data_IF_623829631549
#
_entry.id   IF_623829631549
#
_cell.length_a   1.000
_cell.length_b   1.000
_cell.length_c   1.000
_cell.angle_alpha   90.00
_cell.angle_beta   90.00
_cell.angle_gamma   90.00
#
_symmetry.space_group_name_H-M   'P 1'
#
loop_
_entity.id
_entity.type
_entity.pdbx_description
1 polymer ?
#
# COMPACT_ATOMS: atom_id res chain seq x y z
N UNK A 1 -20.41 7.01 19.34
CA UNK A 1 -20.93 6.76 17.92
C UNK A 1 -19.53 6.66 17.02
N UNK A 2 -18.55 8.06 17.25
CA UNK A 2 -17.17 7.50 16.92
C UNK A 2 -16.20 6.21 16.71
N UNK A 3 -16.61 5.43 17.58
CA UNK A 3 -15.73 4.50 17.91
C UNK A 3 -16.37 3.15 17.46
N UNK A 4 -17.94 3.30 17.77
CA UNK A 4 -18.94 2.18 16.36
C UNK A 4 -17.80 2.55 15.33
N UNK A 5 -18.27 3.49 14.40
CA UNK A 5 -17.40 3.81 13.00
C UNK A 5 -16.22 2.71 12.83
N UNK A 6 -15.57 3.15 13.86
CA UNK A 6 -14.01 2.56 13.82
C UNK A 6 -14.43 0.96 13.64
N UNK A 7 -15.40 0.24 14.77
CA UNK A 7 -15.44 -1.49 14.28
C UNK A 7 -15.86 -1.18 13.36
N UNK A 8 -17.35 -0.64 12.45
CA UNK A 8 -17.87 -1.23 11.73
C UNK A 8 -16.90 -0.87 10.14
N UNK A 9 -15.87 -0.31 10.14
CA UNK A 9 -14.99 -0.27 9.45
C UNK A 9 -13.52 -1.64 9.35
N UNK A 10 -13.54 -1.58 10.20
CA UNK A 10 -12.72 -3.25 10.81
C UNK A 10 -13.87 -4.40 10.26
N UNK A 11 -14.99 -4.47 10.22
CA UNK A 11 -16.31 -5.42 10.01
C UNK A 11 -16.50 -5.00 8.46
N UNK A 12 -15.73 -4.43 7.72
CA UNK A 12 -16.19 -3.86 6.08
C UNK A 12 -17.30 -3.13 6.17
N UNK A 13 -17.87 -2.79 6.91
CA UNK A 13 -19.27 -2.49 6.82
C UNK A 13 -19.56 -0.99 6.53
N UNK A 14 -18.91 0.11 5.72
CA UNK A 14 -18.12 0.62 4.68
C UNK A 14 -19.52 1.81 4.90
N UNK A 15 -20.62 1.46 4.32
CA UNK A 15 -21.75 2.56 4.69
C UNK A 15 -21.96 2.97 6.10
N UNK A 16 -22.29 1.47 7.02
CA UNK A 16 -22.56 1.89 8.27
C UNK A 16 -21.67 2.98 8.92
N UNK A 17 -20.02 2.38 9.07
CA UNK A 17 -19.22 3.23 9.18
C UNK A 17 -18.83 4.82 8.85
N UNK A 18 -19.65 4.77 7.49
CA UNK A 18 -19.20 6.14 7.50
C UNK A 18 -20.63 7.23 7.61
N UNK A 19 -21.75 6.29 7.79
CA UNK A 19 -22.93 7.26 8.52
C UNK A 19 -23.04 7.44 9.91
N UNK A 20 -21.88 6.62 10.99
CA UNK A 20 -21.58 6.85 12.44
C UNK A 20 -20.61 8.11 12.29
N UNK A 21 -19.76 8.15 11.50
CA UNK A 21 -18.94 9.54 11.63
C UNK A 21 -19.57 10.79 11.36
N UNK A 22 -20.09 10.36 10.15
CA UNK A 22 -21.46 11.88 9.78
C UNK A 22 -22.25 12.33 11.16
N UNK A 23 -23.06 11.35 11.55
CA UNK A 23 -23.46 11.42 12.89
C UNK A 23 -22.51 12.17 13.81
N UNK A 24 -21.67 11.41 13.94
CA UNK A 24 -20.40 11.86 15.00
C UNK A 24 -20.37 13.28 14.83
N UNK A 25 -20.34 13.69 13.72
CA UNK A 25 -19.41 15.12 12.95
C UNK A 25 -20.69 16.40 13.67
N UNK A 26 -22.02 16.15 13.07
CA UNK A 26 -23.04 16.77 13.53
C UNK A 26 -22.81 16.72 15.02
N UNK A 27 -22.92 16.09 15.56
CA UNK A 27 -22.99 16.04 17.22
C UNK A 27 -21.61 16.98 17.50
N UNK A 28 -20.61 17.37 17.17
CA UNK A 28 -19.09 17.34 17.24
C UNK A 28 -19.03 19.03 17.09
N UNK A 29 -19.72 19.45 15.68
CA UNK A 29 -19.96 21.02 15.38
C UNK A 29 -20.81 21.18 16.48
N UNK A 30 -22.42 20.63 16.66
CA UNK A 30 -22.87 21.35 17.75
C UNK A 30 -22.18 21.79 19.13
N UNK A 31 -21.57 20.88 19.50
CA UNK A 31 -20.28 21.22 21.00
C UNK A 31 -18.89 22.16 20.28
N UNK A 32 -18.99 22.69 18.95
CA UNK A 32 -17.29 23.17 18.85
C UNK A 32 -16.14 22.38 18.91
N UNK A 33 -16.20 20.92 18.93
CA UNK A 33 -14.92 20.10 18.75
C UNK A 33 -14.16 19.45 17.97
N UNK A 34 -13.61 20.96 17.11
CA UNK A 34 -12.69 20.19 15.97
C UNK A 34 -11.66 19.31 16.03
N UNK A 35 -11.32 18.90 17.32
CA UNK A 35 -10.63 17.56 17.16
C UNK A 35 -10.97 16.16 16.26
N UNK A 36 -12.51 16.43 17.32
CA UNK A 36 -13.67 14.70 16.89
C UNK A 36 -14.15 15.32 15.75
N UNK A 37 -14.02 16.50 14.95
CA UNK A 37 -14.33 16.93 13.57
C UNK A 37 -13.86 16.04 12.58
N UNK A 38 -12.03 16.57 12.88
CA UNK A 38 -11.00 16.26 12.29
C UNK A 38 -10.78 14.37 12.19
N UNK A 39 -10.90 14.20 13.49
CA UNK A 39 -10.82 12.58 13.93
C UNK A 39 -11.69 11.64 12.58
N UNK A 40 -13.50 12.24 12.65
CA UNK A 40 -14.41 11.92 12.01
C UNK A 40 -13.90 11.73 10.67
N UNK A 41 -13.62 13.11 9.77
CA UNK A 41 -13.12 13.54 8.90
C UNK A 41 -12.15 12.12 8.40
N UNK A 42 -10.87 11.87 9.06
CA UNK A 42 -9.86 10.97 9.09
C UNK A 42 -10.68 9.19 8.73
N UNK A 43 -11.30 9.42 9.75
CA UNK A 43 -12.29 7.98 9.46
C UNK A 43 -13.15 7.75 7.95
N UNK A 44 -14.01 9.08 7.75
CA UNK A 44 -14.85 8.60 6.50
C UNK A 44 -13.50 8.66 5.27
N UNK A 45 -12.34 9.60 4.93
CA UNK A 45 -11.45 9.14 4.75
C UNK A 45 -10.87 7.89 4.57
N UNK A 46 -10.69 7.39 5.68
CA UNK A 46 -10.61 6.01 5.42
C UNK A 46 -11.31 5.25 4.91
N UNK A 47 -12.66 5.14 4.89
CA UNK A 47 -13.69 4.40 4.12
C UNK A 47 -13.45 4.79 2.30
N UNK A 48 -13.49 5.65 2.02
CA UNK A 48 -13.48 6.70 0.70
C UNK A 48 -12.23 5.38 0.63
N UNK A 49 -10.79 5.31 0.96
CA UNK A 49 -9.84 4.18 0.39
C UNK A 49 -9.84 3.43 0.34
N UNK A 50 -10.53 2.63 0.93
CA UNK A 50 -11.14 0.95 0.93
C UNK A 50 -12.36 0.84 -0.20
N UNK A 51 -12.85 1.88 -0.77
CA UNK A 51 -13.92 1.83 -1.23
C UNK A 51 -13.48 2.14 -2.88
N UNK A 52 -12.19 2.67 -2.84
CA UNK A 52 -11.13 3.33 -4.26
C UNK A 52 -11.79 4.89 -4.81
N UNK A 53 -12.25 5.87 -3.67
CA UNK A 53 -12.64 6.57 -4.01
C UNK A 53 -11.49 7.91 -2.99
N UNK A 54 -10.33 7.55 -4.01
CA UNK A 54 -8.82 8.43 -3.53
C UNK A 54 -8.82 9.58 -3.87
N UNK A 55 -9.47 10.37 -5.11
CA UNK A 55 -9.65 11.74 -4.73
C UNK A 55 -10.09 12.62 -4.25
N UNK A 56 -11.36 12.35 -3.56
CA UNK A 56 -12.45 12.63 -2.43
C UNK A 56 -11.82 12.42 -1.34
N UNK A 57 -10.73 11.17 -0.74
CA UNK A 57 -10.35 10.66 -0.01
C UNK A 57 -9.00 12.13 0.29
N UNK A 58 -8.76 11.83 -0.37
CA UNK A 58 -6.88 13.33 -0.91
C UNK A 58 -7.32 14.65 -0.30
N UNK A 59 -8.53 15.02 -1.24
CA UNK A 59 -9.16 16.55 -0.67
C UNK A 59 -9.51 16.68 1.32
N UNK A 60 -10.38 15.68 1.47
CA UNK A 60 -10.86 15.48 2.85
C UNK A 60 -9.52 15.07 3.59
N UNK A 61 -8.57 14.48 3.70
CA UNK A 61 -7.02 14.50 3.92
C UNK A 61 -6.07 15.56 3.86
N UNK A 62 -6.04 16.60 3.37
CA UNK A 62 -5.32 17.60 3.36
C UNK A 62 -5.22 18.64 4.09
N UNK A 63 -6.69 18.54 5.15
CA UNK A 63 -7.89 19.56 6.12
C UNK A 63 -6.86 18.51 7.49
N UNK A 64 -6.64 17.24 7.40
CA UNK A 64 -6.25 16.57 8.87
C UNK A 64 -5.00 16.04 9.08
N UNK A 65 -4.78 15.86 10.25
CA UNK A 65 -3.38 15.64 10.80
C UNK A 65 -3.24 13.88 10.03
N UNK A 66 -4.16 13.46 9.46
CA UNK A 66 -4.03 11.61 9.25
C UNK A 66 -2.70 11.58 8.04
N UNK A 67 -1.47 11.43 8.16
CA UNK A 67 -0.56 11.48 7.03
C UNK A 67 -0.56 10.08 6.42
N UNK A 68 -0.47 9.33 7.44
CA UNK A 68 -0.43 8.04 6.72
C UNK A 68 -1.74 7.66 5.80
N UNK A 69 -2.86 7.96 5.78
CA UNK A 69 -4.04 7.98 4.88
C UNK A 69 -3.56 8.67 3.94
N UNK A 70 -3.00 10.03 4.10
CA UNK A 70 -3.16 11.01 3.10
C UNK A 70 -1.82 10.45 2.04
N UNK A 71 -0.75 10.35 2.82
CA UNK A 71 0.54 9.16 2.09
C UNK A 71 -0.12 8.20 1.01
N UNK A 72 -1.20 7.29 1.84
CA UNK A 72 -1.56 6.09 0.42
C UNK A 72 -2.69 6.58 -0.39
N UNK A 73 -3.56 7.84 -0.15
CA UNK A 73 -4.41 8.29 -1.08
C UNK A 73 -3.10 8.99 -2.18
N UNK A 74 -2.68 10.06 -1.98
CA UNK A 74 -1.08 10.31 -3.00
C UNK A 74 -0.59 9.00 -3.36
N UNK A 75 -0.15 7.75 -3.34
CA UNK A 75 0.32 6.85 -3.64
C UNK A 75 -0.55 6.47 -4.99
N UNK A 76 -1.68 6.18 -4.39
CA UNK A 76 -2.45 5.63 -5.17
C UNK A 76 -3.19 6.49 -6.17
N UNK A 77 -2.85 7.56 -6.30
CA UNK A 77 -2.85 8.90 -7.07
C UNK A 77 -1.51 8.85 -8.26
N UNK A 78 -0.50 8.13 -7.99
CA UNK A 78 0.56 8.11 -8.25
C UNK A 78 2.05 8.99 -8.07
N UNK A 79 1.32 9.79 -7.03
CA UNK A 79 2.28 10.77 -6.63
C UNK A 79 3.28 10.26 -5.76
N UNK A 80 4.33 9.21 -6.06
CA UNK A 80 5.50 8.67 -4.94
C UNK A 80 5.98 9.35 -4.33
N UNK A 81 6.45 10.35 -4.98
CA UNK A 81 7.42 11.59 -3.59
C UNK A 81 6.40 12.11 -2.35
N UNK A 82 5.45 12.51 -3.27
CA UNK A 82 4.49 13.19 -2.23
C UNK A 82 4.14 12.06 -0.97
N UNK A 83 3.82 10.99 -1.17
CA UNK A 83 3.65 9.86 -0.37
C UNK A 83 4.55 9.54 0.53
N UNK A 84 5.35 9.42 0.00
CA UNK A 84 6.62 9.25 1.16
C UNK A 84 7.13 10.50 1.73
N UNK A 85 7.39 11.72 1.47
CA UNK A 85 7.14 12.60 2.67
C UNK A 85 6.05 12.70 3.62
N UNK A 86 5.03 12.73 3.27
CA UNK A 86 3.77 12.43 3.93
C UNK A 86 3.88 11.05 5.13
N UNK A 87 4.59 10.18 4.50
CA UNK A 87 4.28 8.77 5.16
C UNK A 87 5.53 8.86 6.25
N UNK A 88 6.79 9.53 5.94
CA UNK A 88 8.42 10.31 7.06
C UNK A 88 6.71 10.95 8.09
N UNK A 89 6.24 11.70 7.68
CA UNK A 89 5.49 12.49 8.87
C UNK A 89 4.63 11.89 9.53
N UNK A 90 4.46 10.68 9.46
CA UNK A 90 3.88 9.50 10.66
C UNK A 90 5.10 9.48 11.51
N UNK A 91 6.15 9.18 11.29
CA UNK A 91 7.35 9.36 12.33
C UNK A 91 7.05 10.09 13.19
N UNK A 92 7.72 11.14 13.16
CA UNK A 92 7.75 12.03 13.85
C UNK A 92 6.59 12.48 15.05
N UNK A 93 5.09 12.23 14.42
CA UNK A 93 4.10 12.27 15.43
C UNK A 93 3.53 11.26 16.21
N UNK A 94 4.58 9.95 16.33
CA UNK A 94 4.10 9.02 17.66
C UNK A 94 5.28 8.64 17.73
N UNK A 95 5.68 9.59 19.11
CA UNK A 95 7.08 9.54 20.08
C UNK A 95 6.14 8.57 21.32
N UNK A 96 5.17 8.46 21.51
CA UNK A 96 4.78 7.91 22.95
C UNK A 96 4.35 6.57 22.71
N UNK A 97 3.71 5.85 24.20
CA UNK A 97 3.19 4.73 24.24
C UNK A 97 2.01 4.69 23.10
N UNK A 98 1.91 2.89 22.25
CA UNK A 98 1.15 3.29 21.08
C UNK A 98 -0.21 2.72 21.29
N UNK A 99 -1.21 2.66 22.53
CA UNK A 99 -2.04 2.37 23.04
C UNK A 99 -3.27 3.17 22.59
N UNK A 100 -3.33 3.34 21.60
CA UNK A 100 -4.43 3.83 20.74
C UNK A 100 -5.29 3.24 19.56
N UNK A 101 -5.91 2.36 19.70
CA UNK A 101 -6.52 1.39 18.08
C UNK A 101 -7.11 2.68 17.09
N UNK A 102 -7.34 3.72 17.09
CA UNK A 102 -7.91 4.13 16.19
C UNK A 102 -6.60 4.90 16.07
N UNK A 103 -5.44 4.70 16.15
CA UNK A 103 -3.99 5.14 14.92
C UNK A 103 -3.67 4.66 14.22
N UNK A 104 -4.13 2.56 14.51
CA UNK A 104 -3.68 1.30 13.64
C UNK A 104 -4.23 1.77 12.25
N UNK A 105 -5.18 2.62 11.47
CA UNK A 105 -5.25 2.89 10.08
C UNK A 105 -4.48 3.74 9.73
N UNK A 106 -3.74 4.83 10.47
CA UNK A 106 -2.84 5.64 9.98
C UNK A 106 -1.43 4.47 9.93
N UNK A 107 -1.15 3.79 11.05
CA UNK A 107 0.30 3.14 10.86
C UNK A 107 0.01 1.65 9.64
N UNK A 108 -1.22 1.53 9.24
CA UNK A 108 -1.42 0.62 8.26
C UNK A 108 -1.11 0.82 7.12
N UNK A 109 -1.31 2.24 6.82
CA UNK A 109 -1.88 2.80 5.41
C UNK A 109 -0.41 3.48 5.37
N UNK A 110 0.62 3.87 6.44
CA UNK A 110 2.48 3.93 6.14
C UNK A 110 2.93 2.87 6.23
N UNK A 111 2.64 1.37 6.34
CA UNK A 111 3.65 0.72 6.27
C UNK A 111 3.14 -0.08 4.96
N UNK A 112 2.03 0.21 4.27
CA UNK A 112 1.56 0.01 3.20
C UNK A 112 2.48 0.88 1.94
N UNK A 113 2.36 2.23 1.73
CA UNK A 113 3.28 2.94 1.05
C UNK A 113 4.70 2.78 1.07
N UNK A 114 5.07 2.25 2.54
CA UNK A 114 6.58 2.14 2.12
C UNK A 114 6.65 0.62 1.76
N UNK A 115 5.89 -0.59 1.77
CA UNK A 115 6.13 -1.37 1.20
C UNK A 115 5.85 -1.44 -0.49
N UNK A 116 4.81 -0.54 -1.15
CA UNK A 116 4.91 -0.52 -2.59
C UNK A 116 5.62 0.60 -3.08
N UNK A 117 6.56 1.24 -2.39
CA UNK A 117 7.88 2.02 -2.74
C UNK A 117 8.97 1.02 -2.97
N UNK A 118 9.00 0.45 -1.92
CA UNK A 118 9.97 -0.88 -2.38
C UNK A 118 9.53 -1.84 -3.18
N UNK A 119 8.29 -2.08 -3.75
CA UNK A 119 8.09 -3.13 -4.32
C UNK A 119 8.17 -2.28 -5.65
N UNK A 120 7.91 -1.19 -6.28
CA UNK A 120 7.99 -0.43 -7.10
C UNK A 120 9.83 -0.28 -7.33
N UNK A 121 10.69 -0.11 -6.56
CA UNK A 121 11.72 0.49 -6.21
C UNK A 121 12.88 -1.06 -6.93
N UNK A 122 12.39 -1.83 -6.29
CA UNK A 122 12.50 -3.37 -6.76
C UNK A 122 12.83 -3.93 -8.16
N UNK A 123 11.23 -3.73 -8.56
CA UNK A 123 10.68 -3.81 -9.86
C UNK A 123 11.60 -2.97 -10.86
N UNK A 124 11.54 -1.57 -10.48
CA UNK A 124 12.35 -0.48 -11.84
C UNK A 124 13.90 -1.36 -12.28
N UNK A 125 14.70 -2.27 -11.01
CA UNK A 125 15.77 -2.39 -10.65
C UNK A 125 15.96 -3.78 -11.65
N UNK A 126 14.96 -4.78 -11.76
CA UNK A 126 15.00 -5.30 -12.45
C UNK A 126 14.89 -5.72 -14.13
N UNK A 127 13.83 -4.68 -14.49
CA UNK A 127 13.53 -4.41 -16.00
C UNK A 127 14.65 -3.62 -16.02
N UNK A 128 15.46 -3.27 -15.58
CA UNK A 128 16.63 -2.39 -16.12
C UNK A 128 18.16 -3.15 -15.98
N UNK A 129 17.91 -4.47 -15.28
CA UNK A 129 18.96 -5.80 -15.49
C UNK A 129 19.01 -5.97 -16.88
N UNK A 130 17.18 -6.56 -17.19
CA UNK A 130 16.56 -6.93 -18.61
C UNK A 130 16.93 -6.06 -19.62
N UNK A 131 16.99 -5.17 -19.80
CA UNK A 131 17.16 -4.17 -20.43
C UNK A 131 18.80 -3.87 -20.96
N UNK A 132 19.47 -3.93 -20.11
CA UNK A 132 20.87 -3.95 -20.22
C UNK A 132 21.51 -5.80 -20.58
N UNK A 133 20.75 -6.36 -20.10
CA UNK A 133 21.21 -8.22 -20.63
C UNK A 133 20.34 -7.89 -21.98
N UNK A 134 19.65 -7.87 -22.49
CA UNK A 134 18.97 -7.48 -23.96
C UNK A 134 20.01 -6.61 -24.74
N UNK A 135 20.72 -6.15 -24.36
CA UNK A 135 21.09 -4.33 -25.55
C UNK A 135 22.99 -5.41 -25.34
N UNK A 136 23.38 -6.03 -24.47
CA UNK A 136 24.55 -7.02 -24.52
C UNK A 136 24.51 -7.98 -25.60
N UNK A 137 23.37 -8.72 -25.49
CA UNK A 137 22.95 -10.17 -26.44
C UNK A 137 23.37 -9.54 -28.11
N UNK A 138 22.24 -8.55 -28.18
CA UNK A 138 22.29 -7.61 -29.70
C UNK A 138 23.59 -7.43 -29.78
N UNK A 139 25.09 -6.95 -29.50
CA UNK A 139 26.06 -6.23 -29.98
C UNK A 139 27.15 -7.56 -30.06
N UNK A 140 27.09 -8.47 -30.35
CA UNK A 140 27.72 -9.57 -30.05
C UNK A 140 27.25 -10.35 -31.45
N UNK A 141 25.82 -10.26 -32.19
CA UNK A 141 25.36 -10.57 -33.37
C UNK A 141 25.74 -9.81 -34.65
N UNK A 142 26.65 -8.71 -34.24
CA UNK A 142 27.01 -8.01 -35.67
C UNK A 142 28.18 -7.79 -36.12
N UNK A 143 29.36 -8.62 -35.70
CA UNK A 143 30.54 -8.94 -35.95
C UNK A 143 30.76 -10.50 -37.17
N UNK A 144 29.86 -10.77 -38.38
CA UNK A 144 29.76 -11.43 -39.52
C UNK A 144 28.88 -11.29 -40.04
N UNK A 145 29.27 -10.11 -41.08
CA UNK A 145 28.81 -10.07 -42.47
C UNK A 145 28.20 -8.32 -43.31
N UNK A 146 28.58 -8.11 -43.87
CA UNK A 146 28.41 -7.14 -44.79
C UNK A 146 28.29 -5.91 -44.98
N UNK A 147 29.29 -5.19 -45.35
CA UNK A 147 29.14 -3.60 -46.12
C UNK A 147 27.78 -3.26 -46.89
N UNK A 148 27.71 -2.24 -46.63
CA UNK A 148 26.54 -1.77 -47.26
C UNK A 148 25.72 -0.55 -47.11
N UNK A 149 26.40 0.79 -47.70
CA UNK A 149 26.16 1.80 -47.38
C UNK A 149 24.43 2.27 -48.08
N UNK A 150 23.63 2.49 -46.79
CA UNK A 150 22.60 2.87 -47.03
C UNK A 150 21.98 4.28 -46.33
N UNK A 151 21.64 5.40 -46.97
CA UNK A 151 21.14 6.40 -46.32
C UNK A 151 19.90 6.38 -46.06
N UNK A 152 19.14 7.25 -45.18
CA UNK A 152 18.51 7.29 -44.90
C UNK A 152 18.23 8.39 -43.97
N UNK A 153 17.22 9.16 -44.92
CA UNK A 153 16.67 10.73 -44.67
C UNK A 153 15.62 10.38 -43.35
N UNK A 154 16.11 10.57 -41.69
CA UNK A 154 14.93 10.78 -40.77
C UNK A 154 14.13 11.68 -40.98
N UNK A 155 12.88 12.10 -41.29
CA UNK A 155 11.63 12.79 -40.74
C UNK A 155 11.51 12.69 -39.40
N UNK A 156 12.10 13.73 -38.31
CA UNK A 156 11.74 13.55 -36.82
C UNK A 156 10.41 14.25 -36.95
N UNK A 157 9.14 13.06 -36.39
CA UNK A 157 8.04 13.96 -36.52
C UNK A 157 7.99 13.70 -34.82
N UNK A 158 7.76 15.14 -34.09
CA UNK A 158 8.02 15.53 -32.70
C UNK A 158 6.59 15.38 -32.12
N UNK A 159 6.86 13.49 -31.41
CA UNK A 159 5.75 14.08 -30.50
C UNK A 159 5.69 14.20 -29.19
N UNK A 160 4.79 15.00 -28.77
CA UNK A 160 4.99 15.15 -27.45
C UNK A 160 5.06 14.45 -26.22
N UNK A 161 6.51 13.97 -25.86
CA UNK A 161 6.52 13.73 -24.49
C UNK A 161 6.04 14.08 -23.15
N UNK A 162 4.82 13.35 -22.96
CA UNK A 162 4.56 13.13 -21.60
C UNK A 162 5.09 12.84 -20.99
N UNK A 163 6.39 11.96 -21.13
CA UNK A 163 6.80 11.22 -19.85
C UNK A 163 7.63 12.10 -19.15
N UNK A 164 7.23 12.71 -18.29
CA UNK A 164 7.50 13.15 -16.90
C UNK A 164 8.90 12.51 -17.17
N UNK A 165 10.36 12.83 -17.10
CA UNK A 165 11.22 12.87 -17.21
C UNK A 165 11.32 12.75 -15.49
N UNK A 166 11.58 11.07 -14.98
CA UNK A 166 11.32 10.63 -13.98
C UNK A 166 13.06 10.48 -13.47
N UNK A 167 13.56 11.77 -13.22
CA UNK A 167 14.70 12.46 -13.00
C UNK A 167 15.01 11.52 -11.52
N UNK A 168 15.50 10.60 -11.22
CA UNK A 168 15.46 10.01 -9.57
C UNK A 168 15.76 10.86 -8.80
N UNK A 169 14.82 11.74 -8.26
CA UNK A 169 14.86 12.43 -7.33
C UNK A 169 14.52 11.16 -5.81
N UNK A 170 15.22 11.73 -4.52
CA UNK A 170 16.04 10.75 -3.88
C UNK A 170 14.72 10.34 -2.85
N UNK A 171 13.94 9.10 -4.08
CA UNK A 171 13.43 7.90 -3.34
C UNK A 171 14.27 7.43 -2.89
N UNK A 172 14.24 6.82 -1.44
CA UNK A 172 15.46 6.43 -0.26
C UNK A 172 15.85 5.48 -1.21
N UNK A 173 16.87 5.30 -0.89
CA UNK A 173 17.58 4.35 -1.25
C UNK A 173 17.03 2.79 -0.97
N UNK A 174 17.15 1.75 -1.67
CA UNK A 174 16.43 0.48 -1.56
C UNK A 174 16.40 0.31 -0.09
N UNK A 175 18.21 -0.07 0.89
CA UNK A 175 17.80 -0.48 2.13
C UNK A 175 17.36 0.55 2.79
N UNK A 176 17.16 1.86 2.59
CA UNK A 176 16.22 2.86 3.68
C UNK A 176 14.40 2.35 3.30
N UNK A 177 13.95 2.57 2.39
CA UNK A 177 12.67 1.99 2.10
C UNK A 177 12.39 0.84 2.86
N UNK A 178 13.75 -0.53 2.54
CA UNK A 178 13.69 -1.43 3.39
C UNK A 178 13.44 -1.55 4.62
N UNK A 179 14.23 -0.50 5.23
CA UNK A 179 14.64 -0.68 6.74
C UNK A 179 13.44 -0.02 7.25
N UNK A 180 12.18 1.14 6.37
CA UNK A 180 11.64 1.99 7.02
C UNK A 180 10.14 1.05 6.55
N UNK A 181 10.20 -0.07 5.55
CA UNK A 181 9.06 -1.25 5.89
C UNK A 181 9.32 -1.63 7.40
N UNK A 182 10.49 -2.67 7.65
CA UNK A 182 10.77 -3.65 8.56
C UNK A 182 9.90 -2.55 9.41
N UNK A 183 10.64 -1.45 10.10
CA UNK A 183 10.91 -0.59 10.71
C UNK A 183 9.14 -0.45 11.34
N UNK A 184 8.19 -0.28 10.61
CA UNK A 184 6.65 0.19 10.77
C UNK A 184 6.03 -1.41 10.76
N UNK A 185 6.62 -2.37 10.13
CA UNK A 185 5.49 -3.83 10.69
C UNK A 185 5.88 -4.10 12.01
N UNK A 186 7.18 -4.31 12.40
CA UNK A 186 7.63 -4.44 13.80
C UNK A 186 6.99 -3.50 15.00
N UNK A 187 6.73 -2.06 14.78
CA UNK A 187 5.65 -1.15 15.30
C UNK A 187 4.40 -1.99 15.15
N UNK A 188 3.99 -1.80 13.92
CA UNK A 188 2.46 -2.80 13.85
C UNK A 188 2.36 -4.31 14.25
N UNK A 189 3.58 -5.30 14.58
CA UNK A 189 3.52 -6.18 15.28
C UNK A 189 3.15 -6.05 16.97
N UNK A 190 4.26 -4.89 17.18
CA UNK A 190 3.80 -4.17 18.87
C UNK A 190 2.30 -3.79 19.10
N UNK A 191 1.98 -3.52 18.46
CA UNK A 191 0.53 -3.10 17.96
C UNK A 191 -0.69 -4.31 18.22
N UNK A 192 -0.10 -5.11 17.02
CA UNK A 192 -1.11 -6.66 17.30
C UNK A 192 -1.31 -7.48 18.43
N UNK A 193 0.12 -7.51 19.08
CA UNK A 193 0.18 -8.14 20.60
C UNK A 193 -0.92 -7.35 21.58
N UNK A 194 -1.33 -6.07 21.65
CA UNK A 194 -2.57 -5.52 22.43
C UNK A 194 -3.80 -5.32 21.50
N UNK A 195 -3.66 -5.39 20.23
CA UNK A 195 -5.58 -5.41 19.60
C UNK A 195 -5.50 -6.37 18.39
N UNK A 196 -6.10 -7.75 19.06
CA UNK A 196 -5.79 -8.60 17.73
C UNK A 196 -6.52 -7.98 16.28
N UNK A 197 -7.23 -7.20 16.29
CA UNK A 197 -7.67 -6.26 14.65
C UNK A 197 -6.52 -6.04 14.12
N UNK A 198 -5.35 -5.63 14.82
CA UNK A 198 -4.30 -5.73 13.77
C UNK A 198 -3.59 -6.87 13.45
N UNK A 199 -3.74 -7.57 13.84
CA UNK A 199 -2.75 -8.97 12.93
C UNK A 199 -3.08 -9.04 12.35
N UNK A 200 -4.41 -9.53 11.57
CA UNK A 200 -4.64 -9.89 10.19
C UNK A 200 -3.85 -8.76 9.04
N UNK A 201 -3.45 -7.72 9.08
CA UNK A 201 -2.85 -6.77 8.65
C UNK A 201 -1.07 -6.98 8.82
N UNK A 202 -0.77 -6.77 10.25
CA UNK A 202 0.68 -7.39 10.11
C UNK A 202 0.78 -8.36 9.65
N UNK A 203 0.36 -9.43 9.81
CA UNK A 203 0.81 -11.21 9.25
C UNK A 203 1.20 -10.59 7.59
N UNK A 204 -0.06 -10.08 6.99
CA UNK A 204 -0.06 -9.84 5.77
C UNK A 204 1.13 -8.98 4.71
N UNK A 205 1.32 -8.21 5.65
CA UNK A 205 2.28 -6.78 5.47
C UNK A 205 3.86 -7.67 5.77
N UNK A 206 4.10 -8.28 6.62
CA UNK A 206 4.98 -9.46 7.25
C UNK A 206 5.32 -10.86 6.13
N UNK A 207 4.11 -11.32 5.27
CA UNK A 207 4.08 -11.66 4.19
C UNK A 207 4.51 -11.47 3.00
N UNK A 208 4.19 -9.67 2.40
CA UNK A 208 5.16 -9.13 1.76
C UNK A 208 5.69 -8.67 1.66
N UNK A 209 6.72 -8.23 2.52
CA UNK A 209 7.97 -8.46 2.89
C UNK A 209 9.08 -9.70 2.83
N UNK A 210 8.59 -10.63 3.12
CA UNK A 210 9.14 -11.73 2.89
C UNK A 210 9.28 -12.38 1.72
N UNK A 211 8.30 -11.77 0.88
CA UNK A 211 8.57 -12.35 -1.09
C UNK A 211 9.37 -10.83 -1.32
N UNK A 212 9.20 -9.51 -0.89
CA UNK A 212 10.42 -9.09 -1.66
C UNK A 212 11.79 -9.31 -1.18
N UNK A 213 11.83 -9.94 0.29
CA UNK A 213 13.61 -10.41 0.67
C UNK A 213 13.50 -11.96 -0.26
N UNK A 214 12.74 -12.54 -1.10
CA UNK A 214 13.04 -13.51 -2.10
C UNK A 214 12.69 -14.74 -0.84
N UNK A 215 11.80 -14.46 -0.09
CA UNK A 215 11.34 -15.80 0.68
C UNK A 215 9.79 -16.23 0.51
N UNK A 216 9.59 -16.64 -0.35
CA UNK A 216 8.41 -16.68 -0.97
C UNK A 216 7.88 -17.85 -0.19
N UNK A 217 8.66 -18.64 0.49
CA UNK A 217 7.65 -19.98 0.90
C UNK A 217 6.99 -19.08 2.33
N UNK A 218 8.06 -18.62 3.25
CA UNK A 218 7.74 -17.92 4.26
C UNK A 218 6.59 -17.29 4.21
N UNK A 219 6.66 -15.44 2.98
CA UNK A 219 5.46 -14.84 2.87
C UNK A 219 4.15 -15.60 2.26
N UNK A 220 3.96 -16.58 1.52
CA UNK A 220 2.37 -17.23 1.59
C UNK A 220 2.10 -17.85 2.65
N UNK A 221 3.35 -18.65 3.67
CA UNK A 221 2.91 -18.76 5.10
C UNK A 221 2.22 -18.18 5.92
N UNK A 222 2.65 -16.89 5.72
CA UNK A 222 1.91 -15.63 6.75
C UNK A 222 0.89 -14.99 5.98
N UNK A 223 0.64 -15.04 4.36
CA UNK A 223 -0.66 -14.89 4.04
C UNK A 223 -1.44 -15.50 4.25
N UNK A 224 -1.63 -16.87 4.29
CA UNK A 224 -2.19 -17.70 4.66
C UNK A 224 -2.98 -17.66 6.32
N UNK A 225 -1.63 -17.26 6.94
CA UNK A 225 -2.03 -16.96 8.64
C UNK A 225 -2.81 -15.53 8.63
N UNK A 226 -2.45 -14.59 7.76
CA UNK A 226 -3.43 -13.68 7.87
C UNK A 226 -5.10 -13.68 7.01
N UNK A 227 -5.13 -14.15 6.47
CA UNK A 227 -6.03 -15.07 5.68
C UNK A 227 -7.50 -15.36 6.92
N UNK A 228 -6.27 -16.40 7.60
CA UNK A 228 -7.43 -17.53 8.88
C UNK A 228 -7.90 -16.28 10.09
N UNK A 229 -6.50 -15.74 10.37
CA UNK A 229 -6.56 -14.05 11.61
C UNK A 229 -7.85 -13.39 11.33
N UNK A 230 -8.41 -13.03 9.95
CA UNK A 230 -9.00 -11.92 9.18
C UNK A 230 -10.49 -12.59 9.55
N UNK A 231 -10.72 -14.35 9.23
CA UNK A 231 -11.69 -14.67 9.09
C UNK A 231 -11.90 -15.13 10.79
N UNK A 232 -11.58 -15.20 11.48
CA UNK A 232 -11.79 -15.64 12.62
C UNK A 232 -12.23 -14.21 13.50
N UNK A 233 -11.44 -12.78 12.67
CA UNK A 233 -12.44 -11.86 13.28
C UNK A 233 -13.02 -11.17 12.62
N UNK A 234 -14.04 -11.91 11.68
CA UNK A 234 -14.95 -11.02 10.71
C UNK A 234 -14.39 -10.18 10.28
N UNK A 235 -12.92 -10.17 9.75
CA UNK A 235 -12.63 -9.00 8.62
C UNK A 235 -12.49 -9.07 7.45
N UNK A 236 -13.73 -9.25 6.83
CA UNK A 236 -13.63 -9.60 5.28
C UNK A 236 -12.88 -8.35 4.34
N UNK A 237 -12.70 -7.22 4.40
CA UNK A 237 -11.88 -6.68 3.61
C UNK A 237 -10.23 -7.37 3.84
N UNK A 238 -9.86 -7.14 4.75
CA UNK A 238 -8.76 -7.82 5.23
C UNK A 238 -8.51 -9.16 4.99
N UNK A 239 -9.36 -10.07 4.89
CA UNK A 239 -9.59 -11.37 4.13
C UNK A 239 -9.61 -11.30 2.76
N UNK A 240 -10.10 -10.61 1.99
CA UNK A 240 -10.29 -10.24 0.58
C UNK A 240 -8.76 -9.52 0.04
N UNK A 241 -7.88 -9.23 1.27
CA UNK A 241 -6.68 -8.56 0.63
C UNK A 241 -5.57 -9.56 0.96
N UNK A 242 -5.57 -11.06 1.28
CA UNK A 242 -4.93 -11.42 1.83
C UNK A 242 -5.24 -13.02 0.93
N UNK A 243 -6.45 -12.93 0.48
CA UNK A 243 -7.06 -13.54 -0.59
C UNK A 243 -6.22 -13.23 -2.05
N UNK A 244 -6.37 -11.65 -2.62
CA UNK A 244 -6.14 -10.80 -3.63
C UNK A 244 -4.45 -11.41 -3.55
N UNK A 245 -3.42 -11.58 -2.53
CA UNK A 245 -2.47 -11.50 -2.84
C UNK A 245 -2.00 -12.91 -2.98
N UNK A 246 -2.68 -13.91 -1.79
CA UNK A 246 -2.46 -15.31 -2.70
C UNK A 246 -2.66 -15.36 -3.60
N UNK A 247 -3.58 -15.40 -4.49
CA UNK A 247 -4.13 -15.56 -5.99
C UNK A 247 -3.06 -15.18 -6.84
N UNK A 248 -2.68 -13.66 -6.30
CA UNK A 248 -1.55 -13.00 -7.41
C UNK A 248 0.32 -13.95 -7.20
N UNK A 249 0.49 -14.27 -5.80
CA UNK A 249 1.91 -14.90 -5.86
C UNK A 249 1.32 -16.19 -5.31
N UNK A 250 0.55 -16.98 -5.34
CA UNK A 250 0.31 -18.24 -4.94
C UNK A 250 0.42 -19.46 -6.14
N UNK A 251 0.72 -20.82 -5.90
CA UNK A 251 0.43 -21.93 -7.06
C UNK A 251 -1.17 -22.11 -7.59
N UNK A 252 -1.02 -22.43 -9.08
CA UNK A 252 -2.79 -22.49 -9.36
C UNK A 252 -3.29 -23.14 -8.31
N UNK A 253 -2.69 -24.41 -7.72
CA UNK A 253 -3.35 -25.22 -6.55
C UNK A 253 -4.23 -24.52 -5.31
N UNK A 254 -2.91 -23.65 -4.82
CA UNK A 254 -3.78 -21.95 -4.36
C UNK A 254 -5.06 -21.39 -4.21
N UNK A 255 -4.70 -20.83 -5.63
CA UNK A 255 -5.85 -20.19 -6.57
C UNK A 255 -7.07 -20.76 -6.71
N UNK A 256 -6.99 -22.37 -7.03
CA UNK A 256 -8.40 -23.17 -6.77
C UNK A 256 -9.12 -23.53 -5.60
N UNK A 257 -7.84 -23.71 -4.35
CA UNK A 257 -8.35 -23.92 -2.94
C UNK A 257 -8.83 -22.25 -2.37
N UNK A 258 -8.44 -21.40 -2.67
CA UNK A 258 -9.05 -20.19 -2.90
C UNK A 258 -10.62 -20.00 -3.13
N UNK A 259 -10.89 -20.55 -3.69
CA UNK A 259 -12.43 -20.11 -4.64
C UNK A 259 -13.56 -21.24 -4.03
N UNK A 260 -12.89 -22.02 -2.73
CA UNK A 260 -14.10 -23.16 -2.28
C UNK A 260 -14.36 -24.06 -3.33
N UNK A 261 -13.42 -24.39 -4.61
CA UNK A 261 -13.58 -25.52 -5.82
C UNK A 261 -13.18 -26.96 -4.74
N UNK A 262 -13.94 -27.36 -4.63
CA UNK A 262 -13.24 -28.76 -3.68
C UNK A 262 -12.79 -29.66 -4.92
N UNK A 263 -11.49 -29.50 -5.23
CA UNK A 263 -11.00 -30.24 -6.16
C UNK A 263 -11.17 -32.05 -5.49
N UNK A 264 -12.36 -32.01 -6.22
CA UNK A 264 -13.12 -33.69 -6.32
C UNK A 264 -11.72 -34.54 -6.88
#
# INVERSE_FOLDING_TARGET
MCHLGHLEFYRSNFATSRSLYEQTIVSALARKDDKMVNRCNAGIAAVLLATGENETALQMLEKTNSYGQHALALLNLGHDAKALEQALKVRDRFKGRRTKYYVLKAFTSATEVFLRLLEKAMGAEQRAIESFGQSALRKSSFFSGLSATFSFEEEEEKLADTEGDFKAGPFTDKASLRAMAQEWIDKLSKFASVYAVARPMTLLFKGRFQMLDHNRSSGLHLARKSLAAAAELSMPFSAALAKSFLAEHGSVRDSIRLRGEACE
#
